data_IF_628536490236
#
_entry.id   IF_628536490236
#
_cell.length_a   1.000
_cell.length_b   1.000
_cell.length_c   1.000
_cell.angle_alpha   90.00
_cell.angle_beta   90.00
_cell.angle_gamma   90.00
#
_symmetry.space_group_name_H-M   'P 1'
#
loop_
_entity.id
_entity.type
_entity.pdbx_description
1 polymer ?
#
# COMPACT_ATOMS: atom_id res chain seq x y z
N UNK A 1 8.77 3.84 6.68
CA UNK A 1 9.96 4.41 6.98
C UNK A 1 9.74 4.34 8.36
N UNK A 2 11.25 4.52 9.39
CA UNK A 2 11.34 4.80 10.38
C UNK A 2 11.89 5.84 10.96
N UNK A 3 10.84 6.34 11.85
CA UNK A 3 12.03 7.99 12.56
C UNK A 3 11.95 7.70 13.97
N UNK A 4 12.80 8.24 14.68
CA UNK A 4 13.06 8.75 16.30
C UNK A 4 12.99 10.07 16.33
N UNK A 5 12.07 10.55 17.20
CA UNK A 5 12.02 11.67 18.35
C UNK A 5 12.83 11.90 19.02
N UNK A 6 13.60 13.40 19.39
CA UNK A 6 14.25 13.29 20.18
C UNK A 6 14.32 12.44 21.70
N UNK A 7 12.56 12.58 21.75
CA UNK A 7 12.13 11.97 23.10
C UNK A 7 12.67 9.98 23.31
N UNK A 8 12.80 9.86 22.30
CA UNK A 8 13.20 8.20 21.99
C UNK A 8 11.50 7.46 21.58
N UNK A 9 10.20 8.32 21.14
CA UNK A 9 9.48 7.87 20.45
C UNK A 9 9.66 7.05 19.13
N UNK A 10 9.59 5.86 18.79
CA UNK A 10 9.31 5.77 17.14
C UNK A 10 8.12 5.59 16.35
N UNK A 11 8.58 5.83 15.38
CA UNK A 11 7.52 6.55 14.42
C UNK A 11 7.29 6.03 13.12
N UNK A 12 6.71 4.39 13.09
CA UNK A 12 6.63 3.38 11.76
C UNK A 12 5.39 3.97 10.97
N UNK A 13 6.19 5.28 9.62
CA UNK A 13 5.30 5.66 8.98
C UNK A 13 5.27 4.70 7.07
N UNK A 14 4.04 4.35 7.39
CA UNK A 14 3.69 3.43 6.11
C UNK A 14 3.18 4.03 4.86
N UNK A 15 3.07 3.77 3.49
CA UNK A 15 2.99 4.66 2.45
C UNK A 15 1.57 4.44 1.90
N UNK A 16 0.90 5.14 1.56
CA UNK A 16 -0.14 5.40 1.14
C UNK A 16 -1.05 6.69 0.97
N UNK A 17 -2.21 6.50 0.10
CA UNK A 17 -3.17 8.09 -0.02
C UNK A 17 -3.95 8.13 1.19
N UNK A 18 -4.26 7.48 1.56
CA UNK A 18 -5.00 7.59 3.17
C UNK A 18 -4.18 8.00 4.20
N UNK A 19 -4.43 9.09 4.63
CA UNK A 19 -3.64 9.79 5.66
C UNK A 19 -4.47 9.70 7.44
N UNK A 20 -5.44 9.20 7.11
CA UNK A 20 -5.89 9.29 8.32
C UNK A 20 -5.71 7.88 9.42
N UNK A 21 -5.44 8.41 11.10
CA UNK A 21 -5.05 7.93 11.93
C UNK A 21 -6.19 6.68 12.28
N UNK A 22 -5.88 5.78 12.64
CA UNK A 22 -6.90 4.91 12.52
C UNK A 22 -8.00 4.31 11.54
N UNK A 23 -8.59 3.28 11.81
CA UNK A 23 -9.62 2.93 11.19
C UNK A 23 -10.25 1.87 11.05
N UNK A 24 -11.55 1.01 10.22
CA UNK A 24 -11.83 0.02 10.55
C UNK A 24 -11.57 -1.01 9.18
N UNK A 25 -10.57 -0.61 8.55
CA UNK A 25 -9.84 -1.75 7.70
C UNK A 25 -8.33 -1.83 8.34
N UNK A 26 -7.94 -3.19 7.63
CA UNK A 26 -6.78 -3.82 8.37
C UNK A 26 -5.42 -3.09 8.81
N UNK A 27 -5.29 -1.93 7.90
CA UNK A 27 -4.23 -1.13 8.38
C UNK A 27 -4.32 -0.04 9.07
N UNK A 28 -5.80 0.68 9.33
CA UNK A 28 -6.19 1.12 10.37
C UNK A 28 -6.15 0.48 11.84
N UNK A 29 -6.40 -0.18 11.31
CA UNK A 29 -6.51 -1.70 12.79
C UNK A 29 -5.14 -1.25 13.56
N UNK A 30 -4.18 -1.30 12.98
CA UNK A 30 -2.54 -1.50 13.08
C UNK A 30 -2.53 -0.03 12.93
N UNK A 31 -2.31 0.92 13.22
CA UNK A 31 -2.11 2.70 13.16
C UNK A 31 -2.71 3.35 14.49
N UNK A 32 -1.95 2.61 15.45
CA UNK A 32 -1.92 2.82 17.06
C UNK A 32 -0.51 2.84 17.40
N UNK A 33 -0.70 3.37 19.11
CA UNK A 33 0.58 3.45 19.89
C UNK A 33 0.76 2.06 20.32
N UNK A 34 2.28 1.25 20.33
CA UNK A 34 2.36 -0.10 20.32
C UNK A 34 3.57 -0.04 21.57
N UNK A 35 3.74 -1.29 22.73
CA UNK A 35 4.71 -1.11 23.34
C UNK A 35 5.68 -2.32 22.98
N UNK A 36 6.63 -2.13 22.77
CA UNK A 36 7.84 -3.08 22.64
C UNK A 36 9.18 -3.19 23.23
N UNK A 37 9.26 -4.17 24.03
CA UNK A 37 11.25 -4.01 25.05
C UNK A 37 10.78 -2.77 25.31
N UNK A 38 9.58 -1.71 26.25
CA UNK A 38 10.18 -0.51 27.11
C UNK A 38 10.25 0.26 26.02
N UNK A 39 9.98 0.57 24.40
CA UNK A 39 10.33 1.72 24.07
C UNK A 39 8.56 1.62 23.00
N UNK A 40 8.18 2.80 23.13
CA UNK A 40 7.00 3.18 22.42
C UNK A 40 6.88 2.96 20.81
N UNK A 41 6.12 2.30 20.20
CA UNK A 41 6.13 2.60 18.63
C UNK A 41 4.81 3.27 18.06
N UNK A 42 4.44 4.37 17.64
CA UNK A 42 3.49 4.40 16.49
C UNK A 42 3.71 4.27 15.35
N UNK A 43 2.63 3.41 15.02
CA UNK A 43 2.38 2.91 13.19
C UNK A 43 1.54 4.16 12.95
N UNK A 44 1.61 4.64 11.85
CA UNK A 44 0.73 5.74 10.92
C UNK A 44 1.27 5.13 9.48
N UNK A 45 0.22 5.83 9.09
CA UNK A 45 -0.14 5.82 7.11
C UNK A 45 -0.24 7.54 6.51
N UNK A 46 -0.14 7.25 5.22
CA UNK A 46 0.06 8.62 4.50
C UNK A 46 1.39 8.78 3.99
N UNK A 47 2.38 7.99 3.83
CA UNK A 47 3.57 8.67 3.79
C UNK A 47 3.21 8.77 2.34
N UNK A 48 4.08 9.62 1.41
CA UNK A 48 3.48 10.57 0.34
C UNK A 48 2.29 10.34 -0.57
N UNK A 49 1.30 10.81 0.59
CA UNK A 49 -0.04 10.72 0.23
C UNK A 49 -0.57 10.78 -0.70
N UNK A 50 0.09 12.48 -0.93
CA UNK A 50 -0.44 13.05 -2.99
C UNK A 50 0.00 12.29 -3.94
N UNK A 51 1.31 11.88 -3.74
CA UNK A 51 1.26 11.03 -4.89
C UNK A 51 1.16 9.45 -5.10
N UNK A 52 1.01 8.78 -3.59
CA UNK A 52 0.29 7.79 -3.66
C UNK A 52 -1.27 7.66 -4.37
N UNK A 53 -2.23 9.34 -4.10
CA UNK A 53 -3.14 9.55 -4.19
C UNK A 53 -3.02 9.23 -6.06
N UNK A 54 -2.23 9.75 -6.90
CA UNK A 54 -1.97 9.57 -8.50
C UNK A 54 -1.69 8.79 -9.04
N UNK A 55 -0.81 7.82 -8.41
CA UNK A 55 -0.80 6.32 -8.83
C UNK A 55 -2.49 5.65 -8.95
N UNK A 56 -2.86 5.99 -7.19
CA UNK A 56 -4.19 5.37 -7.32
C UNK A 56 -5.32 5.53 -8.59
N UNK A 57 -5.31 7.00 -8.87
CA UNK A 57 -5.86 7.25 -9.90
C UNK A 57 -5.80 6.76 -11.47
N UNK A 58 -4.14 6.89 -11.52
CA UNK A 58 -3.66 6.53 -12.40
C UNK A 58 -4.06 4.88 -12.83
N UNK A 59 -3.82 4.16 -11.70
CA UNK A 59 -4.30 2.55 -11.70
C UNK A 59 -5.72 2.67 -11.92
N UNK A 60 -6.40 2.77 -11.57
CA UNK A 60 -8.14 3.50 -11.45
C UNK A 60 -8.53 3.18 -13.07
N UNK A 61 -8.11 4.76 -13.70
CA UNK A 61 -7.54 4.69 -15.58
C UNK A 61 -7.48 3.66 -16.24
N UNK A 62 -6.45 3.23 -15.68
CA UNK A 62 -5.89 1.83 -16.45
C UNK A 62 -6.87 0.41 -17.08
N UNK A 63 -7.83 0.41 -15.10
CA UNK A 63 -8.67 -1.31 -15.47
C UNK A 63 -10.18 -1.04 -16.64
N UNK A 64 -9.89 0.19 -17.40
CA UNK A 64 -10.95 -0.47 -18.81
C UNK A 64 -10.40 -0.49 -19.63
N UNK A 65 -8.78 -0.91 -19.72
CA UNK A 65 -7.87 -0.89 -21.06
C UNK A 65 -7.24 -2.21 -20.63
N UNK A 66 -7.57 -3.16 -19.64
CA UNK A 66 -6.88 -4.38 -19.05
C UNK A 66 -7.41 -5.11 -20.37
N UNK A 67 -6.23 -6.34 -20.10
CA UNK A 67 -6.62 -7.37 -21.61
C UNK A 67 -7.47 -8.41 -20.69
N UNK A 68 -7.09 -8.62 -19.75
CA UNK A 68 -7.95 -9.88 -19.18
C UNK A 68 -8.36 -9.78 -17.42
N UNK A 69 -8.66 -10.83 -17.02
CA UNK A 69 -9.64 -10.97 -15.37
C UNK A 69 -8.00 -10.51 -14.50
N UNK A 70 -7.29 -11.01 -14.89
CA UNK A 70 -6.21 -11.30 -13.80
C UNK A 70 -5.31 -10.04 -13.81
N UNK A 71 -5.28 -9.31 -14.80
CA UNK A 71 -5.18 -7.69 -15.67
C UNK A 71 -5.37 -6.75 -14.19
N UNK A 72 -7.22 -7.11 -14.30
CA UNK A 72 -8.22 -6.38 -13.66
C UNK A 72 -7.89 -6.46 -12.25
N UNK A 73 -7.77 -8.22 -11.69
CA UNK A 73 -7.42 -8.21 -10.29
C UNK A 73 -6.34 -7.61 -9.53
N UNK A 74 -5.33 -7.80 -10.39
CA UNK A 74 -3.97 -7.07 -10.09
C UNK A 74 -3.91 -5.39 -9.75
N UNK A 75 -4.72 -4.74 -10.82
CA UNK A 75 -4.82 -3.91 -10.72
C UNK A 75 -5.29 -2.77 -9.47
N UNK A 76 -6.70 -3.84 -9.77
CA UNK A 76 -7.71 -3.75 -8.73
C UNK A 76 -6.67 -3.83 -7.08
N UNK A 77 -5.93 -5.06 -6.78
CA UNK A 77 -5.48 -5.23 -5.29
C UNK A 77 -3.55 -4.14 -5.30
N UNK A 78 -3.40 -3.65 -6.17
CA UNK A 78 -2.75 -2.88 -6.39
C UNK A 78 -3.00 -1.52 -6.17
N UNK A 79 -4.33 -0.67 -6.09
CA UNK A 79 -5.09 0.37 -5.96
C UNK A 79 -5.11 0.04 -4.41
N UNK A 80 -6.03 -0.77 -3.77
CA UNK A 80 -6.15 -0.83 -2.23
C UNK A 80 -4.66 -0.92 -1.58
N UNK A 81 -3.39 -1.83 -2.14
CA UNK A 81 -2.47 -1.42 -1.60
C UNK A 81 -1.42 -0.28 -1.05
N UNK A 82 -1.56 0.78 -2.76
CA UNK A 82 -1.40 1.79 -2.33
C UNK A 82 -2.37 3.00 -2.27
N UNK A 83 -3.77 2.79 -1.54
CA UNK A 83 -4.12 3.42 -1.01
C UNK A 83 -4.52 3.70 0.25
N UNK A 84 -4.51 2.16 0.62
CA UNK A 84 -4.44 1.87 2.14
C UNK A 84 -3.21 1.84 2.90
N UNK A 85 -2.02 1.18 2.44
CA UNK A 85 -0.83 0.98 2.75
C UNK A 85 -0.79 -0.48 3.11
N UNK A 86 -0.85 -1.02 2.56
CA UNK A 86 -1.24 -3.01 2.76
C UNK A 86 -0.69 -3.51 1.53
N UNK A 87 0.86 -3.89 2.58
CA UNK A 87 1.57 -5.26 1.67
C UNK A 87 0.51 -6.23 1.34
N UNK A 88 -0.43 -6.92 2.52
CA UNK A 88 -0.92 -8.08 2.30
C UNK A 88 -2.12 -7.59 1.33
N UNK A 89 -2.35 -6.43 0.56
CA UNK A 89 -3.08 -5.98 -0.44
C UNK A 89 -2.31 -6.32 -1.95
N UNK A 90 -0.84 -6.08 -1.26
CA UNK A 90 -0.24 -6.09 -2.56
C UNK A 90 -0.01 -7.20 -3.00
N UNK A 91 0.34 -7.80 -2.03
CA UNK A 91 0.64 -9.81 -2.35
C UNK A 91 -0.43 -10.47 -3.21
N UNK A 92 -1.46 -10.44 -2.97
CA UNK A 92 -2.49 -10.88 -3.94
C UNK A 92 -2.77 -10.24 -5.48
N UNK A 93 -2.11 -8.91 -5.27
CA UNK A 93 -1.71 -8.15 -6.84
C UNK A 93 -0.81 -9.61 -7.83
N UNK A 94 0.10 -9.07 -6.60
CA UNK A 94 1.60 -9.93 -7.20
C UNK A 94 1.44 -11.53 -7.70
N UNK A 95 0.20 -12.01 -7.09
CA UNK A 95 -0.30 -13.57 -7.43
C UNK A 95 -1.06 -13.27 -8.64
N UNK A 96 -1.41 -12.45 -8.91
CA UNK A 96 -2.57 -12.28 -10.21
C UNK A 96 -1.80 -12.08 -11.27
N UNK A 97 -0.46 -11.12 -11.06
CA UNK A 97 0.31 -10.88 -11.76
C UNK A 97 1.24 -11.98 -12.46
N UNK A 98 1.44 -12.76 -11.52
CA UNK A 98 2.36 -14.18 -12.23
C UNK A 98 1.28 -15.04 -13.26
N UNK A 99 0.33 -15.15 -12.61
CA UNK A 99 -0.80 -15.48 -13.65
C UNK A 99 -0.82 -15.26 -14.96
N UNK A 100 -0.92 -13.67 -14.86
CA UNK A 100 -1.11 -13.11 -16.31
C UNK A 100 0.52 -13.67 -17.23
N UNK A 101 0.66 -14.42 -18.32
CA UNK A 101 1.08 -15.12 -18.70
C UNK A 101 1.21 -14.63 -19.66
N UNK A 102 2.70 -14.10 -20.58
CA UNK A 102 2.59 -13.81 -21.99
C UNK A 102 1.55 -12.42 -22.46
N UNK A 103 1.41 -11.27 -21.81
CA UNK A 103 0.74 -10.27 -21.92
C UNK A 103 0.72 -9.40 -22.73
N UNK A 104 0.22 -8.40 -23.77
CA UNK A 104 1.00 -8.08 -25.06
C UNK A 104 2.05 -6.77 -24.20
N UNK A 105 1.45 -6.09 -23.31
CA UNK A 105 2.09 -4.76 -22.20
C UNK A 105 2.00 -5.76 -20.55
N UNK A 106 3.54 -5.83 -20.69
CA UNK A 106 4.00 -6.41 -19.44
C UNK A 106 4.13 -5.19 -18.34
N UNK A 107 3.91 -5.02 -17.35
CA UNK A 107 3.78 -3.94 -16.35
C UNK A 107 4.03 -4.62 -14.93
N UNK A 108 5.08 -3.89 -13.87
CA UNK A 108 4.61 -4.26 -12.44
C UNK A 108 5.25 -2.80 -11.62
N UNK A 109 4.37 -2.62 -10.59
CA UNK A 109 4.60 -1.41 -9.96
C UNK A 109 4.47 -1.62 -8.00
N UNK A 110 5.26 -0.99 -7.19
CA UNK A 110 5.79 -1.12 -6.10
C UNK A 110 6.41 -0.46 -4.97
N UNK A 111 6.89 -0.63 -3.91
CA UNK A 111 7.85 -1.25 -3.08
C UNK A 111 8.60 -2.38 -2.85
N UNK A 112 9.51 -2.51 -4.13
CA UNK A 112 9.90 -3.79 -4.20
C UNK A 112 11.48 -3.69 -4.12
N UNK A 113 12.46 -3.05 -4.56
CA UNK A 113 14.01 -3.48 -4.08
C UNK A 113 13.97 -2.45 -3.12
#
# INVERSE_FOLDING_TARGET
RLFKSPEGEYTVLLAGSRSEAGGEDAVGKLCRKHEFNGQTFVVRRGDYAPLMGRVVSALEEALPHVENVEQSAMIKAYVESFRDGSIEAHKPGSRHWIKDKGPAVESYIGFIE
#
